data_IF_574771583753
#
_entry.id   IF_574771583753
#
_cell.length_a   1.000
_cell.length_b   1.000
_cell.length_c   1.000
_cell.angle_alpha   90.00
_cell.angle_beta   90.00
_cell.angle_gamma   90.00
#
_symmetry.space_group_name_H-M   'P 1'
#
loop_
_entity.id
_entity.type
_entity.pdbx_description
1 polymer ?
#
# COMPACT_ATOMS: atom_id res chain seq x y z
N UNK A 1 15.25 -3.08 15.46
CA UNK A 1 14.44 -3.03 14.09
C UNK A 1 13.73 -1.51 14.54
N UNK A 2 13.80 -0.60 13.72
CA UNK A 2 12.56 0.16 13.86
C UNK A 2 10.90 -0.18 13.61
N UNK A 3 9.89 -0.17 14.16
CA UNK A 3 8.90 -0.71 14.25
C UNK A 3 8.33 -0.20 12.31
N UNK A 4 7.44 -0.43 12.23
CA UNK A 4 6.53 -0.32 10.94
C UNK A 4 5.49 0.49 11.38
N UNK A 5 5.27 1.77 11.42
CA UNK A 5 4.72 2.81 11.45
C UNK A 5 3.34 2.98 10.23
N UNK A 6 2.43 2.51 10.93
CA UNK A 6 1.27 3.15 10.14
C UNK A 6 -0.23 3.77 10.23
N UNK A 7 -0.54 4.61 9.63
CA UNK A 7 -1.67 5.54 10.54
C UNK A 7 -2.65 4.69 11.01
N UNK A 8 -3.17 5.64 12.21
CA UNK A 8 -4.34 5.22 12.97
C UNK A 8 -5.65 5.49 11.88
N UNK A 9 -6.54 4.50 11.26
CA UNK A 9 -7.83 4.59 10.55
C UNK A 9 -8.81 5.54 10.15
N UNK A 10 -8.73 6.17 11.40
CA UNK A 10 -9.46 7.01 11.84
C UNK A 10 -9.07 8.72 11.39
N UNK A 11 -7.65 8.53 11.20
CA UNK A 11 -6.90 9.66 11.20
C UNK A 11 -6.05 9.93 9.22
N UNK A 12 -6.76 8.99 8.27
CA UNK A 12 -6.04 8.95 6.99
C UNK A 12 -6.81 10.30 6.76
N UNK A 13 -5.93 10.83 5.39
CA UNK A 13 -5.98 12.36 5.48
C UNK A 13 -7.30 12.16 4.56
N UNK A 14 -8.07 13.48 4.81
CA UNK A 14 -9.23 13.60 3.95
C UNK A 14 -9.37 15.17 2.74
N UNK A 15 -7.65 15.39 2.98
CA UNK A 15 -8.05 16.13 2.03
C UNK A 15 -6.19 15.80 1.15
N UNK A 16 -6.62 16.00 -0.65
CA UNK A 16 -4.96 15.15 -1.42
C UNK A 16 -4.15 16.73 -0.75
N UNK A 17 -5.04 17.96 -0.82
CA UNK A 17 -3.66 19.34 -0.31
C UNK A 17 -3.51 18.42 1.34
N UNK A 18 -3.87 18.24 2.22
CA UNK A 18 -3.22 17.59 3.38
C UNK A 18 -2.09 16.85 2.99
N UNK A 19 -1.92 16.30 2.12
CA UNK A 19 -0.62 14.86 1.40
C UNK A 19 0.37 16.02 1.19
N UNK A 20 -0.14 17.16 -0.17
CA UNK A 20 0.62 17.63 -0.91
C UNK A 20 1.99 18.23 -0.38
N UNK A 21 2.18 18.83 0.74
CA UNK A 21 2.97 19.32 1.18
C UNK A 21 3.94 18.23 1.58
N UNK A 22 3.48 17.08 2.93
CA UNK A 22 4.44 16.06 3.12
C UNK A 22 5.17 15.50 1.68
N UNK A 23 4.89 15.65 0.52
CA UNK A 23 4.51 15.05 -0.61
C UNK A 23 5.95 15.91 -1.22
N UNK A 24 5.86 17.18 -1.05
CA UNK A 24 6.75 18.12 -1.29
C UNK A 24 7.69 17.64 -0.84
N UNK A 25 8.01 17.77 0.49
CA UNK A 25 9.42 18.01 1.24
C UNK A 25 9.72 16.81 0.98
N UNK A 26 9.45 15.49 1.09
CA UNK A 26 9.93 13.73 0.35
C UNK A 26 10.43 13.90 -0.99
N UNK A 27 9.89 14.80 -1.97
CA UNK A 27 10.53 15.21 -3.61
C UNK A 27 11.96 16.10 -3.06
N UNK A 28 11.73 16.66 -2.31
CA UNK A 28 12.54 17.82 -2.10
C UNK A 28 13.77 17.14 -1.70
N UNK A 29 13.89 16.19 -0.54
CA UNK A 29 14.83 15.03 -0.33
C UNK A 29 15.03 14.35 -0.75
N UNK A 30 14.55 13.91 -2.30
CA UNK A 30 15.03 12.57 -2.99
C UNK A 30 14.00 11.73 -3.01
N UNK A 31 13.00 11.43 -1.95
CA UNK A 31 12.28 10.67 -1.41
C UNK A 31 10.50 10.36 -1.48
N UNK A 32 10.77 10.01 -3.08
CA UNK A 32 9.43 9.72 -3.59
C UNK A 32 9.71 8.40 -4.78
N UNK A 33 8.84 8.66 -5.20
CA UNK A 33 8.43 6.97 -6.12
C UNK A 33 9.69 6.78 -6.90
N UNK A 34 10.21 7.66 -7.45
CA UNK A 34 11.54 7.51 -8.09
C UNK A 34 13.19 6.42 -7.34
N UNK A 35 12.91 6.09 -6.11
CA UNK A 35 13.52 5.72 -5.13
C UNK A 35 13.68 4.26 -5.46
N UNK A 36 12.24 3.69 -5.60
CA UNK A 36 12.20 2.35 -6.08
C UNK A 36 12.72 2.20 -7.01
N UNK A 37 13.23 2.38 -7.78
CA UNK A 37 13.99 2.21 -9.39
C UNK A 37 15.96 2.84 -8.72
N UNK A 38 16.15 3.45 -7.57
CA UNK A 38 17.49 3.66 -7.51
C UNK A 38 17.88 2.39 -7.11
N UNK A 39 19.48 2.71 -7.29
CA UNK A 39 20.50 1.37 -6.48
C UNK A 39 20.33 0.78 -5.14
N UNK A 40 20.14 -0.22 -4.85
CA UNK A 40 20.29 -0.82 -3.86
C UNK A 40 20.84 -0.17 -2.53
N UNK A 41 21.92 0.34 -2.33
CA UNK A 41 22.37 1.36 -1.58
C UNK A 41 21.95 2.83 -1.50
N UNK A 42 20.67 2.95 -2.46
CA UNK A 42 20.11 4.26 -2.07
C UNK A 42 18.71 4.04 -1.46
N UNK A 43 18.61 2.79 -1.78
CA UNK A 43 17.57 1.99 -1.21
C UNK A 43 17.11 1.88 0.09
N UNK A 44 18.33 1.32 0.53
CA UNK A 44 19.22 1.06 2.33
C UNK A 44 19.02 2.45 2.62
N UNK A 45 19.11 3.26 2.51
CA UNK A 45 19.57 4.41 3.01
C UNK A 45 18.48 5.29 3.23
N UNK A 46 17.19 5.26 1.96
CA UNK A 46 16.21 6.16 2.02
C UNK A 46 15.26 5.44 2.98
N UNK A 47 15.16 4.02 2.71
CA UNK A 47 14.24 3.13 4.15
C UNK A 47 14.46 3.49 5.71
N UNK A 48 16.08 3.92 6.02
CA UNK A 48 16.70 4.70 7.31
C UNK A 48 15.80 5.74 7.44
N UNK A 49 16.10 6.89 6.08
CA UNK A 49 15.89 7.79 6.79
C UNK A 49 14.85 8.30 6.77
N UNK A 50 13.57 7.42 6.05
CA UNK A 50 12.18 7.67 5.86
C UNK A 50 11.38 6.71 7.14
N UNK A 51 12.06 6.49 8.16
CA UNK A 51 12.00 5.56 9.42
C UNK A 51 12.12 6.39 10.28
N UNK A 52 13.09 7.32 10.02
CA UNK A 52 13.82 8.23 11.31
C UNK A 52 12.50 9.15 11.57
N UNK A 53 12.62 9.56 12.68
CA UNK A 53 12.02 10.72 13.00
C UNK A 53 11.72 12.30 12.67
N UNK A 54 13.19 12.45 12.33
CA UNK A 54 13.57 14.03 11.23
C UNK A 54 12.87 14.00 10.43
N UNK A 55 12.35 13.02 9.77
CA UNK A 55 11.51 13.22 7.97
C UNK A 55 9.92 13.80 8.61
N UNK A 56 9.62 12.68 8.90
CA UNK A 56 8.14 12.77 9.51
C UNK A 56 7.80 12.85 10.89
N UNK A 57 6.70 13.49 11.29
CA UNK A 57 6.47 13.76 13.10
C UNK A 57 5.53 12.42 12.74
N UNK A 58 5.46 11.85 14.17
CA UNK A 58 4.62 11.10 14.50
C UNK A 58 4.40 11.02 15.55
N UNK A 59 3.31 10.53 16.67
CA UNK A 59 3.14 10.22 17.61
C UNK A 59 2.49 8.78 17.79
N UNK A 60 2.38 7.97 18.67
CA UNK A 60 1.14 7.38 19.51
C UNK A 60 -0.07 8.14 19.40
N UNK A 61 -1.04 7.29 18.40
CA UNK A 61 -2.32 7.83 18.81
C UNK A 61 -2.85 7.34 20.55
N UNK A 62 -3.97 8.33 20.69
CA UNK A 62 -4.84 7.65 21.97
C UNK A 62 -6.27 6.90 21.73
N UNK A 63 -5.58 5.91 22.94
CA UNK A 63 -6.69 4.50 22.50
C UNK A 63 -6.21 3.29 22.55
N UNK A 64 -6.74 1.82 22.71
CA UNK A 64 -6.20 0.66 22.53
C UNK A 64 -6.00 0.53 21.36
N UNK A 65 -4.81 0.39 20.73
CA UNK A 65 -4.25 0.86 19.25
C UNK A 65 -4.04 -0.29 17.73
N UNK A 66 -4.93 -1.77 18.48
CA UNK A 66 -4.97 -2.59 17.17
C UNK A 66 -3.66 -2.97 16.58
N UNK A 67 -2.44 -2.26 17.52
CA UNK A 67 -0.91 -3.09 17.01
C UNK A 67 -1.13 -4.27 16.73
N UNK A 68 -0.34 -4.51 15.88
CA UNK A 68 -0.27 -5.77 15.56
C UNK A 68 1.46 -6.65 15.66
N UNK A 69 1.25 -6.84 16.85
CA UNK A 69 3.08 -7.53 17.08
C UNK A 69 3.19 -8.64 16.32
N UNK A 70 2.32 -9.28 15.59
CA UNK A 70 3.11 -10.26 14.62
C UNK A 70 3.47 -9.78 13.54
N UNK A 71 3.10 -8.29 13.04
CA UNK A 71 3.37 -7.54 11.96
C UNK A 71 4.64 -6.78 12.26
N UNK A 72 4.73 -6.35 14.10
CA UNK A 72 5.91 -5.29 14.18
C UNK A 72 4.87 -3.91 13.99
N UNK A 73 3.75 -3.90 13.41
CA UNK A 73 3.07 -2.53 12.99
C UNK A 73 2.47 -1.98 14.39
N UNK A 74 2.72 -0.31 14.56
CA UNK A 74 2.68 0.53 15.69
C UNK A 74 1.40 1.23 14.63
N UNK A 75 0.09 1.42 15.48
CA UNK A 75 -0.57 2.38 15.01
C UNK A 75 0.05 4.14 15.58
N UNK A 76 0.21 5.09 14.48
CA UNK A 76 0.59 6.33 15.04
C UNK A 76 -0.69 7.37 14.27
N UNK A 77 -0.70 8.47 15.22
CA UNK A 77 -0.80 9.93 14.83
C UNK A 77 0.62 10.83 14.25
N UNK A 78 -0.02 12.16 14.15
CA UNK A 78 1.35 13.06 14.08
C UNK A 78 1.29 13.81 12.58
N UNK A 79 2.20 13.91 11.94
CA UNK A 79 1.86 14.82 10.10
C UNK A 79 1.58 13.09 9.59
N UNK A 80 -0.03 12.93 9.63
CA UNK A 80 -0.87 12.03 8.57
C UNK A 80 -0.78 11.94 7.69
N UNK A 81 0.12 12.80 6.77
CA UNK A 81 0.32 12.71 5.01
C UNK A 81 1.62 11.98 5.02
N UNK A 82 2.84 12.57 5.78
CA UNK A 82 3.85 12.09 6.26
C UNK A 82 4.09 10.63 6.28
N UNK A 83 3.29 10.33 7.33
CA UNK A 83 2.93 8.58 7.61
C UNK A 83 2.12 8.05 6.94
N UNK A 84 1.31 8.04 6.26
CA UNK A 84 0.75 7.17 5.10
C UNK A 84 1.47 7.52 4.53
N UNK A 85 2.45 8.54 3.31
CA UNK A 85 3.30 8.57 2.18
C UNK A 85 4.61 7.42 2.57
N UNK A 86 5.39 7.98 4.14
CA UNK A 86 6.38 7.16 4.61
C UNK A 86 5.86 5.55 4.28
N UNK A 87 5.09 5.27 5.57
CA UNK A 87 4.70 3.93 5.52
C UNK A 87 4.65 3.05 4.02
N UNK A 88 3.62 3.69 3.26
CA UNK A 88 3.87 2.95 1.48
C UNK A 88 5.06 2.74 1.42
N UNK A 89 6.20 3.48 0.86
CA UNK A 89 7.49 3.57 0.39
C UNK A 89 8.35 2.91 1.50
N UNK A 90 8.16 2.91 2.90
CA UNK A 90 9.24 2.12 3.40
C UNK A 90 8.30 0.27 2.97
N UNK A 91 7.09 0.25 2.78
CA UNK A 91 6.57 -1.07 2.77
C UNK A 91 7.16 -1.30 1.55
N UNK A 92 7.33 -0.73 0.23
CA UNK A 92 7.70 -1.31 -1.25
C UNK A 92 9.67 -1.46 -1.17
N UNK A 93 10.13 -0.49 -0.68
CA UNK A 93 11.76 -0.83 0.05
C UNK A 93 11.99 -2.38 0.91
N UNK A 94 10.80 -2.70 1.68
CA UNK A 94 11.17 -3.54 2.48
C UNK A 94 10.63 -4.87 1.34
N UNK A 95 10.16 -4.72 0.45
CA UNK A 95 9.84 -5.82 -0.84
C UNK A 95 10.64 -6.34 -1.99
N UNK A 96 11.02 -4.84 -1.80
CA UNK A 96 12.66 -4.87 -3.15
C UNK A 96 13.55 -5.48 -2.73
N UNK A 97 14.09 -4.95 -1.20
CA UNK A 97 15.20 -5.86 -0.35
C UNK A 97 14.88 -7.29 -0.32
N UNK A 98 13.95 -7.81 0.04
CA UNK A 98 13.38 -9.03 0.39
C UNK A 98 13.78 -9.63 -0.82
N UNK A 99 13.03 -9.05 -2.00
CA UNK A 99 12.97 -9.47 -4.03
C UNK A 99 14.48 -9.92 -4.28
N UNK A 100 15.50 -8.75 -3.81
CA UNK A 100 16.34 -8.82 -4.24
C UNK A 100 17.62 -10.18 -3.92
N UNK A 101 17.38 -10.01 -2.67
CA UNK A 101 17.88 -11.55 -1.75
C UNK A 101 17.37 -12.92 -2.25
N UNK A 102 15.98 -12.95 -2.14
CA UNK A 102 15.21 -13.95 -2.14
C UNK A 102 14.65 -14.73 -3.38
N UNK A 103 14.88 -13.60 -4.66
CA UNK A 103 14.08 -13.70 -5.57
C UNK A 103 12.75 -13.38 -5.42
N UNK A 104 11.90 -13.50 -6.69
CA UNK A 104 10.01 -13.82 -6.55
C UNK A 104 9.86 -15.04 -8.21
N UNK A 105 8.80 -15.81 -8.06
CA UNK A 105 7.97 -16.05 -8.74
C UNK A 105 7.05 -15.08 -9.30
N UNK A 106 6.32 -14.80 -8.83
CA UNK A 106 5.57 -13.08 -9.34
C UNK A 106 6.08 -12.82 -10.69
N UNK A 107 5.30 -13.43 -11.76
CA UNK A 107 5.11 -12.81 -12.89
C UNK A 107 5.47 -11.08 -13.05
N UNK A 108 6.36 -10.69 -14.47
CA UNK A 108 6.43 -9.31 -14.91
C UNK A 108 5.21 -8.61 -14.87
N UNK A 109 3.99 -9.01 -15.15
CA UNK A 109 2.69 -8.19 -15.43
C UNK A 109 2.08 -7.94 -13.39
N UNK A 110 2.41 -9.09 -12.76
CA UNK A 110 2.03 -8.66 -11.43
C UNK A 110 3.30 -7.67 -10.69
N UNK A 111 4.09 -8.07 -11.13
CA UNK A 111 5.11 -6.96 -10.76
C UNK A 111 5.13 -5.77 -11.02
N UNK A 112 4.53 -5.37 -12.44
CA UNK A 112 4.61 -3.87 -12.85
C UNK A 112 3.25 -3.55 -12.37
N UNK A 113 2.40 -4.55 -11.94
CA UNK A 113 0.92 -4.05 -11.11
C UNK A 113 1.31 -3.54 -9.91
N UNK A 114 2.34 -4.18 -9.22
CA UNK A 114 2.84 -3.85 -7.66
C UNK A 114 3.49 -2.25 -7.92
N UNK A 115 4.62 -1.91 -8.70
CA UNK A 115 5.43 -1.14 -8.37
C UNK A 115 4.64 0.55 -9.27
N UNK A 116 3.75 0.10 -9.80
CA UNK A 116 2.87 1.14 -10.73
C UNK A 116 2.38 2.32 -9.44
N UNK A 117 1.69 1.67 -8.31
CA UNK A 117 1.03 2.19 -7.36
C UNK A 117 1.63 3.21 -6.59
N UNK A 118 2.91 3.80 -6.43
CA UNK A 118 3.76 4.86 -5.84
C UNK A 118 3.79 5.88 -6.48
N UNK A 119 3.83 5.38 -8.24
CA UNK A 119 3.49 6.69 -8.89
C UNK A 119 2.71 7.31 -9.14
N UNK A 120 1.27 6.60 -9.06
CA UNK A 120 0.15 7.02 -9.33
C UNK A 120 -0.34 7.68 -7.84
N UNK A 121 0.38 7.33 -6.87
CA UNK A 121 -0.43 8.10 -5.20
C UNK A 121 0.81 9.33 -5.49
N UNK A 122 2.13 9.25 -5.80
CA UNK A 122 2.88 10.27 -5.38
C UNK A 122 2.19 11.35 -7.19
N UNK A 123 1.69 10.76 -8.21
CA UNK A 123 1.28 11.74 -9.25
C UNK A 123 -0.56 11.94 -8.98
N UNK A 124 -1.01 12.04 -8.16
CA UNK A 124 -2.81 12.01 -7.68
C UNK A 124 -1.99 13.21 -6.67
N UNK A 125 -1.28 13.27 -5.94
CA UNK A 125 -1.16 13.78 -4.66
C UNK A 125 -0.29 15.48 -4.92
N UNK A 126 0.95 15.33 -5.85
CA UNK A 126 1.50 16.64 -6.70
C UNK A 126 0.82 17.06 -7.79
N UNK A 127 -0.28 16.17 -8.45
CA UNK A 127 -0.41 16.40 -10.00
C UNK A 127 0.46 16.46 -10.74
N UNK A 128 1.29 15.33 -11.08
CA UNK A 128 2.41 15.35 -11.72
C UNK A 128 1.57 14.29 -13.23
N UNK A 129 1.75 14.74 -14.45
CA UNK A 129 1.28 14.16 -15.68
C UNK A 129 2.27 12.86 -15.11
N UNK A 130 1.17 11.19 -15.65
CA UNK A 130 1.70 9.89 -15.72
C UNK A 130 2.27 9.23 -16.43
N UNK A 131 4.02 9.40 -15.60
CA UNK A 131 5.31 9.08 -16.66
C UNK A 131 5.22 7.72 -15.84
N UNK A 132 5.24 7.02 -16.98
CA UNK A 132 6.12 5.66 -17.32
C UNK A 132 7.19 5.48 -16.53
N UNK A 133 7.22 4.57 -15.56
CA UNK A 133 8.27 3.89 -15.06
C UNK A 133 8.33 2.59 -15.09
N UNK A 134 9.69 2.52 -15.48
CA UNK A 134 11.30 1.43 -16.04
C UNK A 134 11.16 0.31 -14.77
N UNK A 135 10.25 -0.77 -14.60
CA UNK A 135 10.34 -1.56 -13.81
C UNK A 135 11.53 -3.05 -14.34
N UNK A 136 11.74 -3.15 -13.11
CA UNK A 136 12.87 -4.39 -13.35
C UNK A 136 12.68 -5.47 -12.49
N UNK A 137 12.15 -6.85 -12.92
CA UNK A 137 11.37 -7.62 -12.37
C UNK A 137 13.03 -8.27 -11.55
N UNK A 138 12.90 -8.68 -9.88
CA UNK A 138 14.28 -9.33 -9.62
C UNK A 138 14.96 -10.79 -9.86
N UNK A 139 15.69 -10.45 -10.11
CA UNK A 139 16.47 -12.28 -10.41
C UNK A 139 16.11 -13.54 -9.69
N UNK A 140 17.04 -14.19 -9.91
CA UNK A 140 16.88 -15.22 -8.59
C UNK A 140 18.29 -15.32 -7.61
N UNK A 141 17.40 -14.72 -6.47
CA UNK A 141 18.33 -14.66 -5.48
C UNK A 141 18.01 -16.17 -4.30
N UNK A 142 19.38 -16.02 -3.72
CA UNK A 142 19.80 -17.15 -3.06
C UNK A 142 19.77 -17.49 -1.63
N UNK A 143 18.79 -16.27 -0.88
CA UNK A 143 18.86 -16.21 0.19
C UNK A 143 17.47 -16.92 0.43
N UNK A 144 17.16 -17.54 1.22
CA UNK A 144 15.71 -17.72 1.70
C UNK A 144 15.22 -17.07 3.38
N UNK A 145 14.25 -16.71 3.44
CA UNK A 145 14.03 -15.21 4.26
C UNK A 145 12.23 -15.54 4.08
N UNK A 146 11.20 -16.64 4.49
CA UNK A 146 9.74 -16.70 4.65
C UNK A 146 8.99 -15.83 5.31
N UNK A 147 9.77 -15.87 6.54
CA UNK A 147 9.63 -14.80 7.52
C UNK A 147 9.12 -13.37 7.24
N UNK A 148 10.21 -12.90 6.54
CA UNK A 148 10.46 -11.62 6.21
C UNK A 148 9.87 -11.34 5.01
N UNK A 149 9.61 -12.05 4.01
CA UNK A 149 8.69 -12.14 3.11
C UNK A 149 7.73 -11.80 3.24
N UNK A 150 6.98 -12.77 4.44
CA UNK A 150 5.29 -12.14 4.85
C UNK A 150 4.92 -11.41 5.07
N UNK A 151 6.09 -10.89 6.32
CA UNK A 151 6.08 -9.67 7.05
C UNK A 151 6.11 -8.32 6.11
N UNK A 152 7.13 -8.48 4.71
CA UNK A 152 7.04 -7.24 3.88
C UNK A 152 5.66 -6.85 3.52
N UNK A 153 5.43 -8.42 2.83
CA UNK A 153 3.85 -8.38 1.89
C UNK A 153 2.99 -8.10 2.47
N UNK A 154 2.78 -8.52 4.22
CA UNK A 154 1.87 -8.14 4.77
C UNK A 154 1.81 -6.36 5.05
N UNK A 155 2.67 -6.25 5.41
CA UNK A 155 2.76 -4.53 5.67
C UNK A 155 2.50 -3.46 4.59
N UNK A 156 3.49 -4.08 3.56
CA UNK A 156 2.60 -3.35 2.30
C UNK A 156 1.40 -3.56 1.85
N UNK A 157 1.17 -4.75 2.06
CA UNK A 157 -1.11 -4.76 1.89
C UNK A 157 -1.19 -3.90 2.69
N UNK A 158 -1.52 -3.53 3.91
CA UNK A 158 -1.61 -2.69 5.00
C UNK A 158 -1.85 -1.45 4.24
N UNK A 159 -0.50 -0.96 4.28
CA UNK A 159 -0.29 0.76 3.68
C UNK A 159 -0.78 0.87 2.40
N UNK A 160 -1.05 0.03 1.28
CA UNK A 160 -2.12 0.03 0.37
C UNK A 160 -3.24 0.35 0.65
N UNK A 161 -3.70 -0.25 1.48
CA UNK A 161 -5.35 -0.88 1.63
C UNK A 161 -5.66 0.72 2.59
N UNK A 162 -4.64 1.25 3.08
CA UNK A 162 -5.03 2.75 4.22
C UNK A 162 -4.73 3.93 2.87
N UNK A 163 -4.29 3.16 1.62
CA UNK A 163 -4.02 4.45 0.42
C UNK A 163 -5.18 4.16 -0.68
N UNK A 164 -5.69 3.50 -0.15
CA UNK A 164 -7.30 2.77 -1.48
C UNK A 164 -8.33 3.58 -0.15
N UNK A 165 -7.97 3.40 1.39
CA UNK A 165 -9.03 4.31 1.93
C UNK A 165 -8.97 5.57 1.58
N UNK A 166 -8.45 6.45 1.58
CA UNK A 166 -7.83 7.86 1.27
C UNK A 166 -8.32 8.31 -0.43
N UNK A 167 -7.93 7.62 -1.18
CA UNK A 167 -8.60 7.62 -2.23
C UNK A 167 -9.93 7.41 -2.65
N UNK A 168 -11.03 6.42 -2.03
CA UNK A 168 -11.98 6.54 -1.94
C UNK A 168 -12.75 7.33 -1.00
N UNK A 169 -12.21 7.84 -0.16
CA UNK A 169 -12.81 8.95 0.57
C UNK A 169 -12.79 10.42 -0.36
N UNK A 170 -11.71 10.51 -0.70
CA UNK A 170 -12.07 11.47 -2.43
C UNK A 170 -12.97 11.15 -3.13
N UNK A 171 -13.45 10.54 -3.68
CA UNK A 171 -14.55 9.78 -5.03
C UNK A 171 -16.04 10.25 -4.23
N UNK A 172 -16.31 10.27 -3.00
CA UNK A 172 -17.58 10.35 -2.29
C UNK A 172 -17.38 11.79 -1.82
N UNK A 173 -15.94 12.51 -1.21
CA UNK A 173 -16.52 13.98 -1.19
C UNK A 173 -16.37 14.99 -2.61
N UNK A 174 -15.60 13.99 -3.48
CA UNK A 174 -15.95 15.22 -4.67
C UNK A 174 -16.99 15.37 -5.62
N UNK A 175 -17.63 14.47 -5.33
CA UNK A 175 -19.20 14.13 -5.85
C UNK A 175 -19.67 15.33 -6.81
N UNK A 176 -19.21 16.32 -7.57
CA UNK A 176 -19.65 17.29 -8.98
C UNK A 176 -18.41 17.18 -9.37
N UNK A 177 -16.99 16.94 -9.12
CA UNK A 177 -15.87 17.16 -9.34
C UNK A 177 -15.32 16.16 -10.38
N UNK A 178 -16.09 15.88 -11.58
CA UNK A 178 -15.59 14.63 -12.51
C UNK A 178 -14.32 14.45 -12.34
N UNK A 179 -13.19 15.28 -12.85
CA UNK A 179 -12.01 15.06 -12.72
C UNK A 179 -11.45 14.51 -11.84
N UNK A 180 -11.61 14.36 -11.04
CA UNK A 180 -11.23 14.68 -9.40
C UNK A 180 -11.60 12.81 -9.15
N UNK A 181 -12.89 12.77 -9.24
CA UNK A 181 -13.15 11.73 -8.95
C UNK A 181 -13.22 10.55 -9.89
N UNK A 182 -12.87 10.93 -11.12
CA UNK A 182 -12.43 9.53 -12.06
C UNK A 182 -10.77 9.57 -11.66
N UNK A 183 -10.11 10.35 -10.70
CA UNK A 183 -8.68 10.19 -10.28
C UNK A 183 -8.38 9.69 -9.44
N UNK A 184 -9.33 9.48 -8.58
CA UNK A 184 -9.39 9.21 -7.17
C UNK A 184 -9.67 7.68 -7.12
N UNK A 185 -10.80 6.92 -8.32
CA UNK A 185 -11.51 5.98 -8.51
C UNK A 185 -9.92 5.28 -8.91
N UNK A 186 -9.32 5.84 -10.20
CA UNK A 186 -8.14 5.31 -10.27
C UNK A 186 -6.95 4.82 -9.38
N UNK A 187 -6.85 5.46 -8.92
CA UNK A 187 -5.13 5.71 -7.74
C UNK A 187 -5.98 4.60 -6.85
N UNK A 188 -7.13 4.86 -6.02
CA UNK A 188 -7.89 3.27 -5.31
C UNK A 188 -8.09 2.27 -5.46
N UNK A 189 -8.33 2.15 -7.17
CA UNK A 189 -8.05 0.80 -8.17
C UNK A 189 -6.67 0.24 -8.15
N UNK A 190 -5.77 1.31 -8.37
CA UNK A 190 -4.36 0.72 -8.56
C UNK A 190 -3.68 0.63 -6.81
N UNK A 191 -4.20 0.60 -6.21
CA UNK A 191 -3.89 0.59 -4.79
C UNK A 191 -4.61 -0.88 -4.22
N UNK A 192 -5.91 -1.01 -4.91
CA UNK A 192 -6.01 -2.37 -4.40
C UNK A 192 -6.09 -3.17 -5.05
N UNK A 193 -5.06 -3.44 -6.52
CA UNK A 193 -4.50 -4.39 -7.21
C UNK A 193 -3.10 -4.68 -6.60
N UNK A 194 -2.54 -3.37 -6.44
CA UNK A 194 -0.74 -3.78 -6.29
C UNK A 194 -1.03 -4.55 -4.79
N UNK A 195 -1.82 -4.00 -3.59
CA UNK A 195 -2.35 -4.85 -2.50
C UNK A 195 -2.91 -6.19 -2.12
N UNK A 196 -3.03 -6.32 -3.56
CA UNK A 196 -3.21 -7.96 -4.06
C UNK A 196 -1.74 -8.69 -4.45
N UNK A 197 -1.28 -8.17 -5.21
CA UNK A 197 -0.21 -8.46 -5.57
C UNK A 197 0.59 -8.36 -4.22
N UNK A 198 0.78 -7.57 -3.56
CA UNK A 198 1.65 -7.59 -2.05
C UNK A 198 1.20 -8.67 -1.09
N UNK A 199 0.23 -9.32 -1.36
CA UNK A 199 -0.65 -10.50 -0.65
C UNK A 199 0.31 -11.75 -1.47
N UNK A 200 -0.10 -12.09 -2.50
CA UNK A 200 0.41 -13.18 -3.07
C UNK A 200 2.33 -12.89 -3.04
N UNK A 201 2.83 -11.99 -2.99
CA UNK A 201 4.01 -11.81 -2.72
C UNK A 201 4.22 -12.00 -1.06
N UNK A 202 3.65 -12.20 -0.03
CA UNK A 202 3.51 -12.69 1.73
C UNK A 202 3.57 -14.07 0.92
N UNK A 203 3.08 -14.45 0.54
CA UNK A 203 2.56 -16.52 0.16
C UNK A 203 3.65 -16.95 -1.01
N UNK A 204 4.81 -15.83 -1.60
CA UNK A 204 5.78 -16.50 -2.47
C UNK A 204 6.76 -17.05 -1.71
N UNK A 205 7.02 -18.21 -1.04
CA UNK A 205 7.36 -19.29 -0.72
C UNK A 205 7.14 -20.38 -1.02
N UNK A 206 8.20 -21.23 -1.49
CA UNK A 206 8.15 -22.68 -1.72
C UNK A 206 7.66 -23.81 -0.44
N UNK A 207 6.40 -24.59 -0.99
CA UNK A 207 6.19 -25.00 0.58
C UNK A 207 5.76 -25.04 1.77
N UNK A 208 5.66 -23.17 1.52
CA UNK A 208 4.66 -22.25 3.19
C UNK A 208 3.60 -22.45 3.27
N UNK A 209 2.91 -22.78 4.35
CA UNK A 209 1.53 -22.83 4.70
C UNK A 209 1.32 -20.51 4.31
N UNK A 210 0.06 -20.54 3.70
CA UNK A 210 -0.26 -19.18 3.76
C UNK A 210 -0.63 -18.63 5.39
N UNK A 211 -0.15 -17.63 5.70
CA UNK A 211 -0.51 -16.83 6.65
C UNK A 211 -1.68 -16.09 6.63
N UNK A 212 -2.88 -16.52 7.69
CA UNK A 212 -4.07 -15.54 7.09
C UNK A 212 -4.15 -14.29 6.99
N UNK A 213 -4.31 -13.84 6.13
CA UNK A 213 -4.69 -11.86 6.37
C UNK A 213 -6.01 -12.18 7.29
N UNK A 214 -6.13 -10.81 7.91
CA UNK A 214 -7.45 -11.12 8.52
C UNK A 214 -7.67 -9.29 8.04
N UNK A 215 -9.34 -9.42 8.51
CA UNK A 215 -10.15 -8.41 7.65
C UNK A 215 -9.42 -7.02 8.47
N UNK A 216 -9.11 -6.66 7.72
CA UNK A 216 -8.72 -4.73 9.22
C UNK A 216 -10.19 -3.78 8.31
N UNK A 217 -10.04 -3.19 9.61
CA UNK A 217 -10.94 -1.74 9.71
C UNK A 217 -10.64 -0.72 7.87
N UNK A 218 -9.81 -0.87 7.40
CA UNK A 218 -9.93 -0.12 6.00
C UNK A 218 -10.46 -0.81 5.33
N UNK A 219 -10.33 -2.58 4.88
CA UNK A 219 -11.26 -3.39 4.18
C UNK A 219 -12.97 -3.35 4.11
N UNK A 220 -13.33 -3.03 5.45
CA UNK A 220 -14.33 -3.22 5.73
C UNK A 220 -15.13 -2.17 5.47
N UNK A 221 -14.44 -0.59 5.75
CA UNK A 221 -14.99 0.80 4.82
C UNK A 221 -15.08 0.31 3.69
N UNK A 222 -14.14 0.05 2.62
CA UNK A 222 -14.04 0.06 2.06
C UNK A 222 -15.28 -0.97 0.81
N UNK A 223 -15.95 -1.69 1.18
CA UNK A 223 -16.94 -2.70 1.26
C UNK A 223 -18.26 -1.90 1.46
N UNK A 224 -18.20 -1.06 2.64
CA UNK A 224 -19.46 0.02 3.10
C UNK A 224 -19.64 0.71 2.31
N UNK A 225 -18.48 1.98 1.31
CA UNK A 225 -18.48 2.81 0.80
C UNK A 225 -18.70 2.26 -0.83
N UNK A 226 -18.96 0.98 -1.27
CA UNK A 226 -18.83 0.52 -2.44
C UNK A 226 -20.49 1.41 -3.27
N UNK A 227 -21.22 0.75 -2.34
CA UNK A 227 -22.42 2.59 -2.92
C UNK A 227 -22.44 3.85 -3.14
N UNK A 228 -21.61 4.22 -2.72
CA UNK A 228 -21.48 5.42 -2.91
C UNK A 228 -20.47 5.71 -4.44
N UNK A 229 -19.37 4.92 -4.43
CA UNK A 229 -18.60 4.71 -5.39
C UNK A 229 -19.13 4.73 -6.76
N UNK A 230 -20.09 3.27 -6.62
CA UNK A 230 -20.82 3.50 -7.85
C UNK A 230 -22.19 4.52 -8.16
N UNK A 231 -22.36 5.15 -7.66
CA UNK A 231 -23.16 6.59 -7.76
C UNK A 231 -22.15 8.09 -8.56
N UNK A 232 -21.09 7.57 -7.98
CA UNK A 232 -20.41 8.44 -8.58
C UNK A 232 -19.64 8.26 -9.68
N UNK A 233 -19.22 7.21 -9.80
CA UNK A 233 -18.18 6.81 -10.88
C UNK A 233 -19.21 6.55 -12.59
N UNK A 234 -18.29 6.51 -13.78
CA UNK A 234 -18.80 5.75 -14.73
C UNK A 234 -18.78 4.61 -14.73
N UNK A 235 -19.28 3.66 -15.03
CA UNK A 235 -20.00 2.58 -14.99
C UNK A 235 -18.70 1.42 -15.38
N UNK A 236 -18.12 1.83 -16.34
CA UNK A 236 -16.46 0.84 -16.45
C UNK A 236 -15.88 1.40 -15.61
N UNK A 237 -15.33 2.20 -14.63
CA UNK A 237 -14.53 2.64 -13.64
C UNK A 237 -14.68 1.53 -12.31
N UNK A 238 -15.98 2.12 -12.14
CA UNK A 238 -17.14 1.30 -11.09
C UNK A 238 -16.92 -0.19 -11.41
N UNK A 239 -17.15 -0.92 -12.20
CA UNK A 239 -16.69 -2.34 -12.38
C UNK A 239 -15.54 -2.67 -12.05
N UNK A 240 -14.12 -1.65 -12.80
CA UNK A 240 -12.83 -1.95 -12.64
C UNK A 240 -12.34 -2.02 -10.73
N UNK A 241 -12.67 -0.95 -10.19
CA UNK A 241 -12.77 -0.39 -8.72
C UNK A 241 -13.37 -2.09 -8.47
N UNK A 242 -14.94 -2.39 -8.58
CA UNK A 242 -15.27 -3.46 -7.69
C UNK A 242 -14.45 -4.79 -8.12
N UNK A 243 -14.38 -4.81 -9.01
CA UNK A 243 -13.18 -6.05 -9.68
C UNK A 243 -12.19 -6.67 -8.87
N UNK A 244 -11.07 -4.93 -8.71
CA UNK A 244 -10.05 -5.38 -7.59
C UNK A 244 -10.20 -5.27 -6.28
N UNK A 245 -11.47 -4.75 -5.64
CA UNK A 245 -11.97 -4.89 -4.25
C UNK A 245 -12.17 -6.35 -4.13
N UNK A 246 -13.37 -7.06 -4.95
CA UNK A 246 -13.42 -8.51 -4.59
C UNK A 246 -12.21 -9.18 -5.34
N UNK A 247 -11.28 -9.05 -6.00
CA UNK A 247 -9.95 -9.90 -6.12
C UNK A 247 -9.20 -10.04 -4.46
N UNK A 248 -9.05 -8.97 -3.85
CA UNK A 248 -8.62 -8.52 -2.73
C UNK A 248 -9.20 -9.73 -1.96
N UNK A 249 -10.63 -9.67 -1.46
CA UNK A 249 -11.23 -10.78 -0.58
C UNK A 249 -10.68 -12.13 -0.73
N UNK A 250 -11.29 -12.50 -1.95
CA UNK A 250 -10.53 -13.59 -2.53
C UNK A 250 -9.33 -14.20 -1.95
N UNK A 251 -8.28 -13.52 -2.12
CA UNK A 251 -6.93 -14.00 -1.44
C UNK A 251 -7.04 -13.92 -0.16
N UNK A 252 -8.02 -13.23 0.52
CA UNK A 252 -7.95 -13.53 2.22
C UNK A 252 -9.40 -15.12 2.63
N UNK A 253 -10.45 -15.05 1.86
CA UNK A 253 -10.73 -16.89 1.80
C UNK A 253 -10.14 -17.58 1.26
N UNK A 254 -9.20 -17.93 0.35
CA UNK A 254 -8.12 -19.14 0.20
C UNK A 254 -7.65 -19.87 1.14
N UNK A 255 -7.33 -19.17 2.33
CA UNK A 255 -6.79 -19.79 3.44
C UNK A 255 -7.74 -20.65 3.82
N UNK A 256 -8.22 -22.19 4.25
CA UNK A 256 -8.53 -23.35 4.61
C UNK A 256 -9.92 -23.21 5.78
N UNK A 257 -10.52 -22.25 4.87
CA UNK A 257 -12.02 -22.54 5.71
C UNK A 257 -12.64 -23.81 5.24
N UNK A 258 -11.99 -25.15 5.31
CA UNK A 258 -12.25 -26.41 5.15
C UNK A 258 -11.54 -27.49 6.05
N UNK A 259 -11.79 -27.42 7.06
CA UNK A 259 -12.30 -28.79 8.16
C UNK A 259 -12.82 -28.40 9.56
N UNK A 260 -14.05 -28.01 9.28
CA UNK A 260 -15.09 -28.21 10.38
C UNK A 260 -16.39 -28.30 9.92
N UNK A 261 -16.66 -29.63 9.57
CA UNK A 261 -18.09 -30.45 8.87
C UNK A 261 -18.01 -31.81 9.08
N UNK A 262 -17.26 -32.63 9.36
CA UNK A 262 -17.48 -34.04 9.04
C UNK A 262 -17.62 -34.63 10.73
#
# INVERSE_FOLDING_TARGET
MEPFRLLHPDLVPRHRESLQHAASVLVRMGLDDTVLSASPVHRRLARVVLASSGVVEWEPAPGDFGDDPRLDVVRVGGDRGGVLLSSVLIGYLDVLCNATRMGTSIGEDAWRTLLWAPTALFDHVLRRPQVGMTVVTPGAGTDHLPYERAQAGQRLHLALVQAARFAVSGVVRAQEDRPLVEDCVTLATACLRAATVALVFAGDVRGGQAVPVVETAEHRYLWQVLGAVRVAVPRARFEQFAAALRRLGEVHTTSPLLVAGG
#
